data_IF_683362411797
#
_entry.id   IF_683362411797
#
_cell.length_a   1.000
_cell.length_b   1.000
_cell.length_c   1.000
_cell.angle_alpha   90.00
_cell.angle_beta   90.00
_cell.angle_gamma   90.00
#
_symmetry.space_group_name_H-M   'P 1'
#
loop_
_entity.id
_entity.type
_entity.pdbx_description
1 polymer ?
#
# COMPACT_ATOMS: atom_id res chain seq x y z
N UNK A 1 10.23 -40.48 32.13
CA UNK A 1 9.04 -39.49 31.35
C UNK A 1 7.93 -38.62 31.87
N UNK A 2 8.38 -37.25 32.70
CA UNK A 2 7.35 -36.99 34.00
C UNK A 2 6.01 -36.57 33.27
N UNK A 3 4.70 -36.72 34.35
CA UNK A 3 3.46 -36.29 33.89
C UNK A 3 3.73 -34.87 33.52
N UNK A 4 4.29 -33.89 34.61
CA UNK A 4 4.43 -32.46 34.32
C UNK A 4 5.00 -32.10 32.52
N UNK A 5 5.63 -32.74 32.22
CA UNK A 5 6.55 -32.40 30.98
C UNK A 5 5.08 -32.72 29.51
N UNK A 6 4.64 -33.82 29.75
CA UNK A 6 3.10 -34.22 28.64
C UNK A 6 2.66 -32.67 28.73
N UNK A 7 1.83 -32.49 30.09
CA UNK A 7 1.30 -31.56 30.09
C UNK A 7 1.50 -29.90 29.51
N UNK A 8 2.73 -29.70 29.79
CA UNK A 8 3.82 -28.56 29.35
C UNK A 8 3.19 -28.27 27.82
N UNK A 9 3.73 -29.38 27.34
CA UNK A 9 4.07 -30.02 25.49
C UNK A 9 2.78 -29.84 25.30
N UNK A 10 1.28 -30.49 25.93
CA UNK A 10 -0.20 -29.91 25.39
C UNK A 10 -0.53 -28.31 25.46
N UNK A 11 -0.56 -27.73 26.83
CA UNK A 11 -0.75 -26.19 26.77
C UNK A 11 0.06 -25.79 25.69
N UNK A 12 1.85 -25.57 25.04
CA UNK A 12 2.09 -24.53 24.43
C UNK A 12 1.40 -24.94 23.23
N UNK A 13 0.92 -26.51 22.50
CA UNK A 13 0.49 -26.58 21.48
C UNK A 13 -1.39 -26.10 21.41
N UNK A 14 -1.80 -25.85 22.68
CA UNK A 14 -3.02 -25.23 22.36
C UNK A 14 -3.19 -23.67 22.51
N UNK A 15 -2.03 -23.35 23.01
CA UNK A 15 -2.15 -21.64 23.03
C UNK A 15 -1.46 -20.86 21.33
N UNK A 16 -0.35 -22.21 20.91
CA UNK A 16 0.12 -21.82 19.47
C UNK A 16 -1.26 -22.50 18.31
N UNK A 17 -2.13 -23.51 18.17
CA UNK A 17 -3.38 -23.32 18.04
C UNK A 17 -4.20 -22.44 17.90
N UNK A 18 -4.20 -21.84 18.60
CA UNK A 18 -5.35 -20.64 18.89
C UNK A 18 -5.06 -19.34 18.40
N UNK A 19 -3.88 -19.36 18.70
CA UNK A 19 -3.01 -18.12 17.92
C UNK A 19 -2.91 -17.85 16.40
N UNK A 20 -2.91 -19.08 15.56
CA UNK A 20 -2.90 -19.34 14.19
C UNK A 20 -4.41 -19.34 14.00
N UNK A 21 -5.16 -19.76 14.44
CA UNK A 21 -6.93 -19.62 14.55
C UNK A 21 -7.29 -18.26 14.39
N UNK A 22 -6.60 -17.34 15.30
CA UNK A 22 -7.05 -15.92 15.85
C UNK A 22 -6.14 -15.52 14.35
N UNK A 23 -5.15 -15.49 13.54
CA UNK A 23 -4.68 -14.54 12.78
C UNK A 23 -5.54 -15.11 11.30
N UNK A 24 -6.09 -16.38 11.44
CA UNK A 24 -7.04 -16.83 9.84
C UNK A 24 -8.00 -15.63 9.96
N UNK A 25 -9.07 -15.60 11.25
CA UNK A 25 -9.15 -15.33 11.33
C UNK A 25 -9.71 -13.45 10.79
N UNK A 26 -8.71 -13.07 11.63
CA UNK A 26 -8.30 -11.56 11.26
C UNK A 26 -8.10 -11.25 9.64
N UNK A 27 -7.23 -12.04 8.88
CA UNK A 27 -7.07 -12.16 7.39
C UNK A 27 -8.57 -12.56 6.41
N UNK A 28 -9.18 -13.66 7.41
CA UNK A 28 -10.47 -13.72 6.14
C UNK A 28 -11.08 -12.43 6.20
N UNK A 29 -11.30 -11.51 7.42
CA UNK A 29 -12.07 -10.57 7.56
C UNK A 29 -11.71 -9.35 6.74
N UNK A 30 -10.28 -9.17 6.82
CA UNK A 30 -9.66 -8.22 5.46
C UNK A 30 -9.91 -8.51 4.59
N UNK A 31 -10.13 -9.73 3.70
CA UNK A 31 -9.87 -10.13 2.55
C UNK A 31 -11.59 -10.17 2.11
N UNK A 32 -12.84 -10.09 3.42
CA UNK A 32 -14.11 -10.27 3.28
C UNK A 32 -14.08 -8.79 2.86
N UNK A 33 -13.62 -7.65 3.50
CA UNK A 33 -13.94 -6.17 3.22
C UNK A 33 -13.28 -5.67 2.03
N UNK A 34 -12.05 -6.45 1.67
CA UNK A 34 -11.59 -6.32 0.62
C UNK A 34 -12.56 -6.15 -0.83
N UNK A 35 -12.87 -7.26 -0.40
CA UNK A 35 -13.92 -8.29 -1.46
C UNK A 35 -15.22 -7.55 -1.89
N UNK A 36 -15.80 -7.12 -0.74
CA UNK A 36 -17.09 -6.55 -0.70
C UNK A 36 -16.61 -5.29 -0.91
N UNK A 37 -15.77 -3.99 -0.86
CA UNK A 37 -15.14 -3.09 -1.06
C UNK A 37 -15.06 -2.58 -2.84
N UNK A 38 -14.62 -4.37 -2.95
CA UNK A 38 -14.27 -3.92 -4.51
C UNK A 38 -15.20 -4.28 -5.57
N UNK A 39 -16.20 -5.00 -5.05
CA UNK A 39 -17.54 -5.49 -5.57
C UNK A 39 -18.47 -4.38 -5.66
N UNK A 40 -18.67 -3.36 -4.70
CA UNK A 40 -19.49 -2.20 -5.16
C UNK A 40 -19.35 -1.58 -6.28
N UNK A 41 -18.31 -0.73 -6.30
CA UNK A 41 -18.26 0.02 -7.47
C UNK A 41 -18.25 -0.97 -8.93
N UNK A 42 -17.90 -2.19 -8.62
CA UNK A 42 -18.19 -2.92 -9.97
C UNK A 42 -19.53 -3.24 -9.94
N UNK A 43 -20.39 -3.71 -9.17
CA UNK A 43 -21.98 -3.44 -9.48
C UNK A 43 -22.72 -2.13 -9.32
N UNK A 44 -21.90 -1.26 -9.49
CA UNK A 44 -22.62 0.25 -9.69
C UNK A 44 -22.04 0.71 -10.84
N UNK A 45 -21.40 0.18 -11.79
CA UNK A 45 -20.72 0.11 -13.07
C UNK A 45 -21.37 -0.26 -13.83
N UNK A 46 -22.22 -2.00 -13.55
CA UNK A 46 -22.66 -2.77 -13.90
C UNK A 46 -24.38 -2.04 -14.25
N UNK A 47 -24.67 -1.75 -13.11
CA UNK A 47 -26.53 -1.37 -13.13
C UNK A 47 -26.38 -0.25 -13.75
N UNK A 48 -25.19 0.94 -13.99
CA UNK A 48 -25.21 2.35 -14.53
C UNK A 48 -25.46 1.75 -16.51
N UNK A 49 -24.82 0.84 -16.49
CA UNK A 49 -24.01 0.37 -17.82
C UNK A 49 -25.95 -0.08 -18.67
N UNK A 50 -26.06 -1.12 -17.53
CA UNK A 50 -27.55 -1.84 -17.99
C UNK A 50 -28.44 -0.80 -17.97
N UNK A 51 -28.89 0.07 -16.60
CA UNK A 51 -30.14 0.88 -16.99
C UNK A 51 -29.43 2.35 -17.81
N UNK A 52 -28.68 2.60 -18.73
CA UNK A 52 -28.21 3.88 -19.20
C UNK A 52 -28.76 3.68 -20.79
N UNK A 53 -29.69 4.18 -20.65
CA UNK A 53 -29.95 4.47 -22.41
C UNK A 53 -28.71 4.35 -23.49
N UNK A 54 -28.29 3.50 -24.00
CA UNK A 54 -27.27 3.54 -25.19
C UNK A 54 -28.29 3.84 -26.26
N UNK A 55 -27.78 5.18 -26.44
CA UNK A 55 -27.76 6.11 -27.54
C UNK A 55 -26.82 6.54 -28.27
N UNK A 56 -26.33 5.63 -29.49
CA UNK A 56 -24.98 5.63 -29.95
C UNK A 56 -25.23 6.73 -30.70
N UNK A 57 -24.61 7.82 -31.09
CA UNK A 57 -24.78 8.83 -32.07
C UNK A 57 -23.27 8.66 -32.07
N UNK A 58 -22.52 8.95 -33.43
CA UNK A 58 -21.41 8.82 -34.50
C UNK A 58 -20.52 10.51 -33.43
N UNK A 59 -21.64 11.54 -32.98
CA UNK A 59 -20.71 12.76 -32.03
C UNK A 59 -20.63 12.25 -30.49
N UNK A 60 -21.29 11.56 -30.17
CA UNK A 60 -20.54 10.95 -28.75
C UNK A 60 -19.00 10.54 -28.46
N UNK A 61 -18.89 9.88 -29.78
CA UNK A 61 -17.23 8.93 -30.17
C UNK A 61 -16.02 10.38 -30.15
N UNK A 62 -16.74 11.60 -30.64
CA UNK A 62 -15.20 12.28 -31.31
C UNK A 62 -15.54 13.24 -29.64
N UNK A 63 -13.93 13.43 -29.76
CA UNK A 63 -13.44 14.24 -28.39
C UNK A 63 -13.76 15.55 -28.58
N UNK A 64 -14.28 15.92 -27.33
CA UNK A 64 -14.68 17.27 -27.05
C UNK A 64 -14.02 18.56 -27.33
N UNK A 65 -14.42 19.26 -28.48
CA UNK A 65 -13.31 20.38 -28.67
C UNK A 65 -14.64 21.53 -29.06
N UNK A 66 -15.33 22.51 -28.42
CA UNK A 66 -16.07 23.47 -28.62
C UNK A 66 -15.93 23.35 -29.91
N UNK A 67 -16.63 22.68 -30.44
CA UNK A 67 -17.37 22.92 -31.94
C UNK A 67 -16.48 22.81 -33.08
N UNK A 68 -15.10 22.22 -33.25
CA UNK A 68 -14.02 22.68 -34.48
C UNK A 68 -14.04 21.02 -34.22
N UNK A 69 -13.39 20.38 -35.24
CA UNK A 69 -13.36 19.34 -35.39
C UNK A 69 -11.68 18.98 -34.73
N UNK A 70 -11.40 18.14 -34.09
CA UNK A 70 -9.91 17.56 -33.70
C UNK A 70 -9.08 17.61 -34.47
N UNK A 71 -7.71 18.50 -34.88
CA UNK A 71 -7.02 18.71 -35.47
C UNK A 71 -5.60 18.20 -35.45
N UNK A 72 -5.70 16.97 -36.37
CA UNK A 72 -4.51 15.75 -35.77
C UNK A 72 -3.42 16.33 -35.54
N UNK A 73 -2.34 16.18 -34.31
CA UNK A 73 -1.96 15.51 -33.57
C UNK A 73 -1.83 16.03 -32.16
N UNK A 74 -2.02 14.88 -31.61
CA UNK A 74 -1.97 14.56 -30.11
C UNK A 74 -0.83 14.74 -29.10
N UNK A 75 0.20 15.22 -29.84
CA UNK A 75 1.90 14.56 -29.55
C UNK A 75 2.25 16.42 -28.67
N UNK A 76 1.41 16.18 -27.33
CA UNK A 76 1.83 16.94 -26.18
C UNK A 76 3.28 16.78 -25.52
N UNK A 77 3.94 17.56 -25.61
CA UNK A 77 5.25 17.74 -24.84
C UNK A 77 5.06 17.83 -23.57
N UNK A 78 5.30 16.60 -23.11
CA UNK A 78 5.20 16.56 -21.73
C UNK A 78 6.13 17.05 -21.51
N UNK A 79 6.15 18.20 -20.59
CA UNK A 79 7.45 19.03 -19.69
C UNK A 79 7.83 18.11 -19.19
N UNK A 80 9.55 18.42 -18.72
CA UNK A 80 10.16 17.28 -18.20
C UNK A 80 10.04 17.24 -16.53
N UNK A 81 9.48 18.37 -16.53
CA UNK A 81 8.59 19.08 -14.74
C UNK A 81 8.06 17.45 -14.16
N UNK A 82 6.82 17.06 -15.16
CA UNK A 82 5.94 15.69 -14.33
C UNK A 82 7.31 14.92 -14.38
N UNK A 83 8.41 14.88 -14.96
CA UNK A 83 9.18 13.67 -14.38
C UNK A 83 9.81 13.60 -13.31
N UNK A 84 10.09 15.35 -12.92
CA UNK A 84 11.27 15.22 -12.13
C UNK A 84 10.08 15.69 -10.81
N UNK A 85 8.88 15.75 -10.99
CA UNK A 85 8.24 15.69 -10.01
C UNK A 85 8.05 14.55 -9.15
N UNK A 86 7.89 13.56 -10.41
CA UNK A 86 7.82 12.11 -10.03
C UNK A 86 8.72 11.52 -9.17
N UNK A 87 9.97 11.37 -9.83
CA UNK A 87 11.41 11.60 -9.18
C UNK A 87 11.70 11.57 -8.13
N UNK A 88 11.33 12.66 -8.00
CA UNK A 88 11.40 13.36 -6.44
C UNK A 88 10.28 12.88 -5.56
N UNK A 89 8.51 12.55 -6.32
CA UNK A 89 8.14 11.80 -5.61
C UNK A 89 8.99 10.43 -5.07
N UNK A 90 8.96 9.69 -5.78
CA UNK A 90 9.56 8.35 -5.76
C UNK A 90 10.63 8.47 -4.95
N UNK A 91 11.52 9.27 -4.63
CA UNK A 91 12.97 10.01 -4.08
C UNK A 91 12.09 9.59 -2.56
N UNK A 92 11.16 10.56 -2.25
CA UNK A 92 10.80 10.57 -0.79
C UNK A 92 9.58 9.46 -0.63
N UNK A 93 9.35 8.46 -1.12
CA UNK A 93 8.55 7.52 -0.89
C UNK A 93 9.27 6.60 -0.55
N UNK A 94 10.40 6.16 -1.09
CA UNK A 94 11.52 5.43 -0.82
C UNK A 94 11.80 5.30 0.56
N UNK A 95 11.56 6.78 1.28
CA UNK A 95 11.27 7.10 2.73
C UNK A 95 10.98 5.89 3.35
N UNK A 96 9.76 5.07 3.18
CA UNK A 96 9.22 4.02 3.54
C UNK A 96 9.39 3.09 3.65
N UNK A 97 10.82 3.00 3.16
CA UNK A 97 11.28 1.80 2.77
C UNK A 97 12.44 2.03 3.65
N UNK A 98 13.03 2.78 4.34
CA UNK A 98 13.67 3.38 5.29
C UNK A 98 13.47 2.61 6.65
N UNK A 99 12.28 3.41 6.51
CA UNK A 99 11.17 2.57 7.72
C UNK A 99 11.11 1.26 8.24
N UNK A 100 10.70 0.39 6.96
CA UNK A 100 11.51 -0.88 7.13
C UNK A 100 12.89 -1.30 8.12
N UNK A 101 13.98 -0.69 7.91
CA UNK A 101 14.89 -0.70 8.75
C UNK A 101 14.64 -0.43 10.19
N UNK A 102 14.08 0.96 10.68
CA UNK A 102 13.36 1.35 11.92
C UNK A 102 12.74 0.24 12.97
N UNK A 103 11.52 -0.24 11.92
CA UNK A 103 10.50 -0.99 12.92
C UNK A 103 10.93 -2.30 13.60
N UNK A 104 12.00 -3.01 12.80
CA UNK A 104 12.83 -4.27 13.76
C UNK A 104 13.39 -3.17 14.94
N UNK A 105 13.53 -2.72 14.39
CA UNK A 105 14.96 -1.84 15.85
C UNK A 105 14.21 -1.37 16.97
N UNK A 106 13.10 -0.40 16.53
CA UNK A 106 12.01 -0.24 17.53
C UNK A 106 11.47 -1.51 18.14
N UNK A 107 11.28 -2.64 17.47
CA UNK A 107 10.55 -3.75 18.33
C UNK A 107 11.45 -4.45 19.01
N UNK A 108 13.49 -4.67 18.91
CA UNK A 108 13.94 -5.15 19.67
C UNK A 108 14.46 -3.83 20.56
N UNK A 109 14.27 -2.99 20.74
CA UNK A 109 14.84 -1.50 21.61
C UNK A 109 15.74 -2.29 23.22
N UNK A 110 14.30 -3.27 23.78
CA UNK A 110 14.22 -3.62 25.23
C UNK A 110 15.94 -4.68 25.33
N UNK A 111 16.42 -5.20 24.01
CA UNK A 111 17.25 -6.69 24.34
C UNK A 111 18.80 -5.79 24.01
N UNK A 112 18.63 -4.58 23.15
CA UNK A 112 20.07 -4.05 22.59
C UNK A 112 20.85 -2.96 23.05
N UNK A 113 20.03 -1.94 23.66
CA UNK A 113 20.37 -0.82 24.93
C UNK A 113 21.03 0.07 23.67
N UNK A 114 21.75 1.19 24.43
CA UNK A 114 21.87 2.63 24.11
C UNK A 114 22.83 2.30 22.92
N UNK A 115 23.52 1.20 22.44
CA UNK A 115 24.51 1.02 21.18
C UNK A 115 23.97 1.38 20.04
N UNK A 116 22.79 0.52 20.01
CA UNK A 116 21.35 0.45 19.04
C UNK A 116 20.73 1.22 18.52
N UNK A 117 20.68 2.22 19.72
CA UNK A 117 19.80 3.84 19.41
C UNK A 117 20.86 4.80 18.65
N UNK A 118 22.28 4.56 19.10
CA UNK A 118 22.92 5.70 18.19
C UNK A 118 23.22 5.32 17.10
N UNK A 119 23.17 3.99 16.54
CA UNK A 119 23.35 3.56 15.14
C UNK A 119 21.82 3.89 14.55
N UNK A 120 20.45 3.94 14.87
CA UNK A 120 19.22 4.04 14.47
C UNK A 120 19.17 6.13 14.16
N UNK A 121 19.90 6.92 15.51
CA UNK A 121 20.47 8.08 14.99
C UNK A 121 20.92 8.43 14.39
N UNK A 122 21.98 7.95 13.81
CA UNK A 122 23.15 8.16 12.83
C UNK A 122 21.98 7.66 11.89
N UNK A 123 21.57 6.99 11.61
CA UNK A 123 20.75 6.76 10.39
C UNK A 123 19.36 7.52 10.13
N UNK A 124 19.28 7.93 10.90
CA UNK A 124 18.00 8.97 10.38
C UNK A 124 18.13 10.69 10.22
N UNK A 125 19.64 10.59 11.04
CA UNK A 125 20.42 12.14 10.30
C UNK A 125 20.85 12.27 8.98
N UNK A 126 21.45 10.76 8.34
CA UNK A 126 21.95 11.12 6.97
C UNK A 126 20.58 11.00 6.27
N UNK A 127 19.56 10.38 6.07
CA UNK A 127 17.92 10.73 5.93
C UNK A 127 17.92 12.11 5.56
N UNK A 128 17.65 12.79 6.61
CA UNK A 128 17.26 14.24 6.84
C UNK A 128 17.99 14.78 5.90
N UNK A 129 19.56 14.61 5.70
CA UNK A 129 20.27 15.57 5.02
C UNK A 129 20.31 14.87 3.38
N UNK A 130 20.00 14.12 2.75
CA UNK A 130 19.16 13.68 1.74
C UNK A 130 18.22 14.55 1.10
N UNK A 131 17.26 14.28 2.01
CA UNK A 131 16.00 14.85 1.92
C UNK A 131 16.23 16.38 1.60
N UNK A 132 17.04 16.93 2.58
CA UNK A 132 16.75 18.59 2.68
C UNK A 132 17.77 19.11 1.28
N UNK A 133 18.53 18.09 0.72
CA UNK A 133 19.45 18.19 -0.70
C UNK A 133 18.52 18.14 -1.70
N UNK A 134 17.17 16.93 -1.56
CA UNK A 134 16.22 17.09 -2.97
C UNK A 134 15.62 17.96 -2.91
#
# INVERSE_FOLDING_TARGET
>A
MNSKSKQLTRSIFYIHRSSSMFLLYEYNIFYAFLTISSVIPILAFLISTVLASIRNGPEKFSSYESSIKPMSDAWLQFRINYYMFALVFVVFDVFDVETVFLYPWAMSFDALGVPVFIEAFILVLILIVGSVYA
#
